data_IF_871062548305
#
_entry.id   IF_871062548305
#
_cell.length_a   1.000
_cell.length_b   1.000
_cell.length_c   1.000
_cell.angle_alpha   90.00
_cell.angle_beta   90.00
_cell.angle_gamma   90.00
#
_symmetry.space_group_name_H-M   'P 1'
#
loop_
_entity.id
_entity.type
_entity.pdbx_description
1 polymer ?
#
# COMPACT_ATOMS: atom_id res chain seq x y z
N UNK A 1 9.37 -26.69 25.45
CA UNK A 1 8.54 -27.52 26.00
C UNK A 1 7.16 -27.21 25.34
N UNK A 2 6.95 -28.29 24.26
CA UNK A 2 5.51 -29.28 24.23
C UNK A 2 4.69 -28.63 23.63
N UNK A 3 4.28 -29.76 21.95
CA UNK A 3 3.17 -29.46 21.07
C UNK A 3 2.35 -30.18 21.86
N UNK A 4 1.11 -30.45 22.48
CA UNK A 4 0.09 -31.10 22.32
C UNK A 4 -1.08 -31.24 21.63
N UNK A 5 -1.54 -32.39 20.50
CA UNK A 5 -2.79 -32.17 19.97
C UNK A 5 -3.84 -31.78 20.76
N UNK A 6 -4.94 -30.55 20.74
CA UNK A 6 -6.09 -31.12 20.65
C UNK A 6 -7.06 -31.58 20.36
N UNK A 7 -7.45 -32.76 20.01
CA UNK A 7 -8.21 -33.98 19.16
C UNK A 7 -9.61 -33.76 18.83
N UNK A 8 -10.22 -32.67 19.54
CA UNK A 8 -11.69 -32.49 19.90
C UNK A 8 -12.42 -31.52 19.07
N UNK A 9 -11.73 -30.47 18.56
CA UNK A 9 -12.07 -29.46 17.66
C UNK A 9 -11.22 -28.80 16.58
N UNK A 10 -11.17 -29.33 15.65
CA UNK A 10 -10.40 -29.12 14.20
C UNK A 10 -9.77 -28.26 14.46
N UNK A 11 -9.91 -27.02 14.89
CA UNK A 11 -9.18 -25.22 14.51
C UNK A 11 -7.91 -25.35 15.11
N UNK A 12 -6.90 -25.41 14.20
CA UNK A 12 -5.47 -24.79 14.81
C UNK A 12 -5.93 -23.17 14.70
N UNK A 13 -5.91 -22.67 15.41
CA UNK A 13 -5.73 -21.15 15.60
C UNK A 13 -4.07 -20.75 15.14
N UNK A 14 -4.46 -20.75 13.97
CA UNK A 14 -3.02 -19.57 13.23
C UNK A 14 -3.68 -18.61 13.54
N UNK A 15 -2.48 -18.11 14.06
CA UNK A 15 -2.38 -16.77 14.32
C UNK A 15 -1.70 -16.26 13.14
N UNK A 16 -2.72 -15.98 11.88
CA UNK A 16 -1.90 -15.60 11.22
C UNK A 16 -1.77 -14.02 10.80
N UNK A 17 -0.32 -13.46 11.48
CA UNK A 17 -0.22 -12.31 10.99
C UNK A 17 0.02 -12.23 9.56
N UNK A 18 -1.09 -11.39 9.07
CA UNK A 18 -0.51 -11.11 7.63
C UNK A 18 0.52 -9.79 7.49
N UNK A 19 1.13 -10.02 7.03
CA UNK A 19 2.37 -8.62 6.69
C UNK A 19 1.96 -8.17 5.13
N UNK A 20 1.59 -7.02 5.23
CA UNK A 20 0.90 -6.23 3.44
C UNK A 20 2.30 -5.18 3.31
N UNK A 21 2.76 -5.44 2.22
CA UNK A 21 3.83 -4.62 1.55
C UNK A 21 3.09 -3.51 0.53
N UNK A 22 3.06 -2.19 1.03
CA UNK A 22 2.49 -1.22 0.03
C UNK A 22 3.41 -0.21 -0.87
N UNK A 23 3.48 0.13 -1.84
CA UNK A 23 4.21 1.01 -2.37
C UNK A 23 2.98 2.23 -2.91
N UNK A 24 3.02 4.02 -2.51
CA UNK A 24 2.09 4.57 -2.47
C UNK A 24 3.04 5.40 -3.47
N UNK A 25 2.25 5.62 -4.63
CA UNK A 25 3.21 6.61 -6.19
C UNK A 25 2.03 7.96 -5.78
N UNK A 26 2.88 9.02 -5.43
CA UNK A 26 2.19 10.31 -5.84
C UNK A 26 2.33 10.96 -7.49
N UNK A 27 0.97 11.42 -7.33
CA UNK A 27 1.28 12.34 -9.02
C UNK A 27 1.37 11.14 -10.06
N UNK A 28 0.85 9.83 -10.71
CA UNK A 28 0.85 8.84 -11.14
C UNK A 28 0.75 9.59 -12.52
N UNK A 29 1.38 8.35 -13.73
CA UNK A 29 1.82 8.89 -15.24
C UNK A 29 0.42 9.11 -15.80
N UNK A 30 -0.80 9.37 -15.46
CA UNK A 30 -1.95 8.95 -16.33
C UNK A 30 -2.24 10.30 -16.76
N UNK A 31 -1.17 11.67 -15.87
CA UNK A 31 -1.35 12.86 -16.86
C UNK A 31 -0.39 13.29 -17.88
N UNK A 32 -0.57 13.85 -19.08
CA UNK A 32 0.46 14.20 -20.12
C UNK A 32 1.56 14.66 -19.66
N UNK A 33 2.17 14.81 -18.35
CA UNK A 33 3.16 15.71 -17.93
C UNK A 33 4.42 15.10 -17.71
N UNK A 34 5.61 15.73 -18.06
CA UNK A 34 6.68 15.96 -17.85
C UNK A 34 7.16 16.04 -16.13
N UNK A 35 6.23 16.57 -15.28
CA UNK A 35 6.62 16.18 -13.81
C UNK A 35 5.70 16.52 -13.10
N UNK A 36 5.69 15.80 -11.61
CA UNK A 36 4.78 15.73 -10.54
C UNK A 36 4.63 16.63 -10.55
N UNK A 37 2.97 17.08 -9.38
CA UNK A 37 2.76 18.42 -8.82
C UNK A 37 2.91 17.84 -7.47
N UNK A 38 2.74 17.04 -6.90
CA UNK A 38 2.71 16.63 -5.23
C UNK A 38 3.83 16.19 -5.04
N UNK A 39 4.32 15.99 -3.71
CA UNK A 39 5.60 15.21 -3.15
C UNK A 39 5.20 15.40 -1.49
N UNK A 40 5.78 13.93 -0.78
CA UNK A 40 6.22 14.37 0.36
C UNK A 40 7.57 14.48 0.47
N UNK A 41 8.28 15.02 2.29
CA UNK A 41 9.08 15.35 2.42
C UNK A 41 10.17 14.31 3.32
N UNK A 42 10.96 14.30 3.00
CA UNK A 42 11.73 12.81 3.73
C UNK A 42 13.25 13.71 3.61
N UNK A 43 13.83 13.99 4.97
CA UNK A 43 15.36 14.54 4.91
C UNK A 43 15.13 15.67 3.86
N UNK A 44 14.50 16.62 3.80
CA UNK A 44 14.78 17.83 2.55
C UNK A 44 14.77 17.11 1.06
N UNK A 45 14.45 15.92 0.99
CA UNK A 45 14.59 15.25 -0.19
C UNK A 45 12.59 15.47 -0.38
N UNK A 46 12.50 15.28 -1.89
CA UNK A 46 10.72 15.27 -2.38
C UNK A 46 11.03 14.13 -3.05
N UNK A 47 9.84 12.75 -2.03
CA UNK A 47 9.84 11.87 -2.74
C UNK A 47 8.31 11.84 -3.13
N UNK A 48 8.27 11.05 -4.26
CA UNK A 48 7.30 10.89 -5.18
C UNK A 48 6.44 9.74 -4.93
N UNK A 49 7.36 8.73 -4.43
CA UNK A 49 6.98 7.15 -3.87
C UNK A 49 6.83 6.93 -2.73
N UNK A 50 6.38 6.27 -1.56
CA UNK A 50 7.09 5.94 -0.33
C UNK A 50 6.22 4.27 -0.18
N UNK A 51 7.23 3.83 0.35
CA UNK A 51 6.87 1.79 0.36
C UNK A 51 7.10 1.61 1.84
N UNK A 52 6.22 0.92 2.59
CA UNK A 52 5.90 0.90 3.45
C UNK A 52 5.40 -0.53 3.95
N UNK A 53 5.27 -1.07 5.06
CA UNK A 53 4.72 -2.25 5.26
C UNK A 53 3.84 -2.17 6.52
N UNK A 54 2.87 -2.89 6.59
CA UNK A 54 2.19 -2.90 7.59
C UNK A 54 1.55 -4.63 8.04
N UNK A 55 1.34 -4.77 9.76
CA UNK A 55 0.61 -5.57 9.89
C UNK A 55 -1.12 -5.97 9.62
N UNK A 56 -1.74 -6.56 9.75
CA UNK A 56 -2.93 -6.54 9.61
C UNK A 56 -3.21 -7.24 10.75
N UNK A 57 -3.87 -7.11 12.16
CA UNK A 57 -4.21 -7.78 13.56
C UNK A 57 -6.09 -8.26 13.03
N UNK A 58 -5.78 -9.17 13.58
CA UNK A 58 -7.41 -9.72 13.86
C UNK A 58 -8.51 -9.82 12.54
N UNK A 59 -9.47 -10.94 12.49
CA UNK A 59 -10.41 -10.67 11.35
C UNK A 59 -11.63 -9.34 11.50
N UNK A 60 -11.94 -8.85 10.53
CA UNK A 60 -12.85 -7.85 10.65
C UNK A 60 -11.93 -6.52 11.48
N UNK A 61 -11.21 -6.45 11.58
CA UNK A 61 -10.70 -5.00 12.16
C UNK A 61 -9.94 -4.57 10.80
N UNK A 62 -9.86 -3.21 10.82
CA UNK A 62 -9.55 -2.11 9.56
C UNK A 62 -7.95 -1.52 10.38
N UNK A 63 -7.06 -1.41 9.45
CA UNK A 63 -6.20 -0.64 10.47
C UNK A 63 -5.67 0.52 9.01
N UNK A 64 -6.34 1.62 9.51
CA UNK A 64 -5.48 2.67 8.55
C UNK A 64 -4.09 3.10 8.71
N UNK A 65 -3.37 3.98 7.35
CA UNK A 65 -2.25 4.47 8.19
C UNK A 65 -1.99 6.01 7.19
N UNK A 66 -1.47 6.91 7.65
CA UNK A 66 -2.26 8.46 7.61
C UNK A 66 -0.77 8.73 7.08
N UNK A 67 -0.74 9.68 5.88
CA UNK A 67 0.87 10.39 5.44
C UNK A 67 0.37 11.68 6.47
N UNK A 68 1.33 12.21 6.89
CA UNK A 68 0.92 13.40 7.71
C UNK A 68 0.73 14.75 7.10
N UNK A 69 2.04 14.59 5.90
CA UNK A 69 1.51 15.84 4.96
C UNK A 69 1.92 15.08 3.30
N UNK A 70 1.20 15.67 2.88
CA UNK A 70 1.52 15.91 1.04
C UNK A 70 1.84 17.51 0.49
N UNK A 71 3.02 17.60 -0.01
CA UNK A 71 3.04 19.00 -0.59
C UNK A 71 2.84 19.51 -1.80
N UNK A 72 2.19 20.26 -2.61
CA UNK A 72 2.07 20.68 -3.82
C UNK A 72 3.34 21.59 -4.07
N UNK A 73 3.62 21.32 -5.57
CA UNK A 73 4.56 22.01 -6.22
C UNK A 73 4.23 23.67 -6.18
N UNK A 74 5.13 24.85 -6.25
CA UNK A 74 5.11 26.05 -6.19
C UNK A 74 4.30 26.54 -7.37
N UNK A 75 3.84 28.02 -7.19
CA UNK A 75 2.91 28.25 -8.01
C UNK A 75 2.97 28.55 -9.86
N UNK A 76 4.54 28.96 -9.71
CA UNK A 76 4.42 28.61 -11.24
C UNK A 76 4.19 27.17 -12.14
N UNK A 77 4.65 26.04 -11.60
CA UNK A 77 4.24 24.99 -11.81
C UNK A 77 2.93 24.30 -11.57
N UNK A 78 1.94 24.72 -10.78
CA UNK A 78 0.92 24.23 -10.66
C UNK A 78 0.17 25.42 -11.42
N UNK A 79 0.54 26.70 -12.01
CA UNK A 79 0.17 27.58 -13.16
C UNK A 79 -0.26 26.63 -14.45
N UNK A 80 0.82 26.34 -14.91
CA UNK A 80 1.33 25.74 -15.93
C UNK A 80 0.50 24.06 -16.14
N UNK A 81 0.14 23.98 -15.60
CA UNK A 81 -0.53 22.36 -15.06
C UNK A 81 -1.58 22.86 -15.48
N UNK A 82 -2.52 23.49 -14.57
CA UNK A 82 -3.88 24.08 -15.12
C UNK A 82 -4.27 24.90 -16.38
N UNK A 83 -3.33 25.47 -16.88
CA UNK A 83 -3.45 26.37 -18.30
C UNK A 83 -2.88 25.55 -19.20
N UNK A 84 -2.55 23.68 -19.01
CA UNK A 84 -2.56 22.76 -20.27
C UNK A 84 -3.54 21.58 -20.10
N UNK A 85 -4.45 22.26 -19.24
CA UNK A 85 -5.24 20.93 -17.95
C UNK A 85 -4.98 19.76 -17.93
N UNK A 86 -3.62 19.97 -17.83
CA UNK A 86 -3.05 18.49 -17.16
C UNK A 86 -2.88 18.91 -15.68
N UNK A 87 -3.67 19.20 -14.46
CA UNK A 87 -3.48 19.59 -12.96
C UNK A 87 -4.35 18.01 -12.66
N UNK A 88 -4.73 17.27 -12.68
CA UNK A 88 -5.20 16.44 -11.98
C UNK A 88 -4.01 15.49 -11.50
N UNK A 89 -4.51 14.98 -10.41
CA UNK A 89 -3.46 14.70 -9.65
C UNK A 89 -3.88 13.28 -9.39
N UNK A 90 -3.19 12.33 -9.75
CA UNK A 90 -3.60 11.05 -9.25
C UNK A 90 -2.80 9.92 -8.39
N UNK A 91 -3.42 9.33 -7.49
CA UNK A 91 -2.64 8.78 -6.54
C UNK A 91 -2.89 6.97 -7.00
N UNK A 92 -1.98 6.73 -6.53
CA UNK A 92 -1.76 5.24 -7.19
C UNK A 92 -1.29 4.40 -6.21
N UNK A 93 -1.66 3.19 -5.48
CA UNK A 93 -1.19 2.34 -4.61
C UNK A 93 -1.35 0.94 -5.00
N UNK A 94 -0.41 0.43 -4.83
CA UNK A 94 -0.06 -0.76 -5.29
C UNK A 94 0.32 -1.74 -3.33
N UNK A 95 -0.09 -3.12 -3.72
CA UNK A 95 0.23 -3.99 -2.33
C UNK A 95 0.42 -5.34 -2.95
N UNK A 96 1.59 -5.91 -1.83
CA UNK A 96 1.60 -7.17 -2.31
C UNK A 96 1.58 -7.62 -0.41
N UNK A 97 1.41 -9.31 -0.43
CA UNK A 97 1.62 -10.13 0.47
C UNK A 97 2.73 -10.53 0.28
N UNK A 98 3.27 -10.23 1.88
CA UNK A 98 4.53 -10.67 2.26
C UNK A 98 4.30 -12.43 2.57
N UNK A 99 5.08 -13.32 2.49
CA UNK A 99 5.36 -14.50 2.55
C UNK A 99 5.38 -14.80 3.92
N UNK A 100 4.41 -15.11 4.74
CA UNK A 100 4.47 -15.76 6.28
C UNK A 100 5.56 -16.51 6.49
N UNK A 101 6.67 -16.59 7.35
CA UNK A 101 7.98 -17.73 7.95
C UNK A 101 7.24 -18.98 7.75
N UNK A 102 6.22 -19.09 8.09
CA UNK A 102 5.65 -20.59 8.01
C UNK A 102 5.05 -21.23 6.78
N UNK A 103 5.13 -20.19 5.60
CA UNK A 103 5.09 -20.79 4.39
C UNK A 103 6.49 -22.05 4.05
N UNK A 104 7.32 -21.39 4.52
CA UNK A 104 8.53 -22.67 4.44
C UNK A 104 8.58 -23.65 4.77
N UNK A 105 7.48 -23.86 5.96
CA UNK A 105 7.10 -25.40 6.84
C UNK A 105 6.22 -25.82 5.91
N UNK A 106 5.39 -25.46 5.55
CA UNK A 106 4.29 -26.14 5.14
C UNK A 106 4.03 -26.24 3.53
N UNK A 107 4.76 -25.66 2.92
CA UNK A 107 4.93 -25.75 0.90
C UNK A 107 3.86 -25.12 0.34
N UNK A 108 2.71 -24.66 1.62
CA UNK A 108 1.26 -23.96 0.97
C UNK A 108 0.84 -22.32 1.64
N UNK A 109 1.31 -21.51 0.80
CA UNK A 109 1.47 -19.79 1.21
C UNK A 109 -0.40 -19.48 0.75
N UNK A 110 -0.64 -18.30 1.73
CA UNK A 110 -1.68 -17.64 1.13
C UNK A 110 -1.00 -16.70 0.09
N UNK A 111 -2.48 -16.57 -1.01
CA UNK A 111 -2.45 -15.57 -1.79
C UNK A 111 -3.43 -14.44 -1.94
N UNK A 112 -3.33 -13.13 -2.67
CA UNK A 112 -4.37 -12.24 -2.66
C UNK A 112 -5.25 -12.79 -3.55
N UNK A 113 -6.80 -12.64 -3.57
CA UNK A 113 -7.52 -12.96 -4.17
C UNK A 113 -7.34 -11.93 -5.92
N UNK A 114 -6.93 -12.53 -7.27
CA UNK A 114 -7.05 -11.68 -8.21
C UNK A 114 -8.59 -11.39 -8.52
N UNK A 115 -9.29 -11.52 -7.89
CA UNK A 115 -10.96 -11.74 -8.78
C UNK A 115 -11.23 -10.07 -8.40
N UNK A 116 -10.83 -9.70 -7.26
CA UNK A 116 -10.90 -8.37 -6.16
C UNK A 116 -9.57 -7.40 -6.64
N UNK A 117 -9.58 -7.16 -7.71
CA UNK A 117 -8.51 -6.03 -8.39
C UNK A 117 -8.66 -5.16 -7.87
N UNK A 118 -7.74 -4.56 -6.80
CA UNK A 118 -8.13 -3.95 -5.57
C UNK A 118 -7.47 -1.93 -6.21
N UNK A 119 -7.23 -1.85 -7.67
CA UNK A 119 -7.02 -0.59 -7.92
C UNK A 119 -8.56 0.36 -7.57
N UNK A 120 -8.23 1.14 -6.62
CA UNK A 120 -9.22 2.12 -6.03
C UNK A 120 -8.39 3.21 -6.49
N UNK A 121 -8.90 3.43 -8.45
CA UNK A 121 -9.08 4.46 -8.82
C UNK A 121 -10.27 5.40 -8.34
N UNK A 122 -9.69 6.55 -7.49
CA UNK A 122 -10.84 7.18 -7.54
C UNK A 122 -10.58 8.75 -8.34
N UNK A 123 -12.00 8.98 -9.34
CA UNK A 123 -11.93 10.00 -10.52
C UNK A 123 -11.95 11.11 -9.74
#
# INVERSE_FOLDING_TARGET
SETFPDRKTGQTKFSFFIEIKYTFELDAETTPRTFKLVFLLDGGKKLYETTAKFNLTGKNNTTCVDFSQIHVEDKNRLTDALSRGTADIVFNLKYELNSPPECEKTALCPVLDQSKNPSVSQK
#
